data_IF_773219960954
#
_entry.id   IF_773219960954
#
_cell.length_a   1.000
_cell.length_b   1.000
_cell.length_c   1.000
_cell.angle_alpha   90.00
_cell.angle_beta   90.00
_cell.angle_gamma   90.00
#
_symmetry.space_group_name_H-M   'P 1'
#
loop_
_entity.id
_entity.type
_entity.pdbx_description
1 polymer ?
#
# COMPACT_ATOMS: atom_id res chain seq x y z
N UNK A 1 -20.28 27.12 22.14
CA UNK A 1 -19.87 28.06 21.77
C UNK A 1 -19.39 27.69 20.51
N UNK A 2 -19.68 28.09 19.42
CA UNK A 2 -19.86 27.88 17.89
C UNK A 2 -18.31 29.47 17.39
N UNK A 3 -17.65 27.92 16.75
CA UNK A 3 -16.04 29.14 16.44
C UNK A 3 -16.27 28.75 14.41
N UNK A 4 -17.26 29.21 13.88
CA UNK A 4 -17.05 29.55 12.78
C UNK A 4 -15.59 29.62 12.05
N UNK A 5 -14.82 29.01 10.67
CA UNK A 5 -14.13 29.63 10.39
C UNK A 5 -13.88 29.57 8.68
N UNK A 6 -14.52 30.60 8.39
CA UNK A 6 -14.42 30.96 6.39
C UNK A 6 -12.88 31.00 6.38
N UNK A 7 -12.39 30.19 5.25
CA UNK A 7 -11.44 30.33 4.82
C UNK A 7 -11.58 30.61 3.19
N UNK A 8 -11.00 31.83 3.11
CA UNK A 8 -10.88 32.39 1.25
C UNK A 8 -10.48 31.74 0.32
N UNK A 9 -11.15 32.00 -0.45
CA UNK A 9 -10.51 31.18 -1.92
C UNK A 9 -9.81 32.57 -2.68
N UNK A 10 -8.68 32.27 -2.92
CA UNK A 10 -7.69 33.25 -3.45
C UNK A 10 -7.47 32.55 -4.71
N UNK A 11 -8.31 33.24 -5.75
CA UNK A 11 -8.71 32.86 -7.76
C UNK A 11 -7.33 33.62 -8.14
N UNK A 12 -6.37 32.87 -8.39
CA UNK A 12 -4.76 33.41 -8.96
C UNK A 12 -5.12 33.60 -10.83
N UNK A 13 -5.39 34.10 -11.12
CA UNK A 13 -5.64 34.55 -12.42
C UNK A 13 -4.65 34.58 -12.95
N UNK A 14 -3.65 33.67 -14.10
CA UNK A 14 -2.54 33.49 -14.51
C UNK A 14 -2.86 34.23 -15.88
N UNK A 15 -2.76 35.20 -16.55
CA UNK A 15 -2.57 35.72 -17.94
C UNK A 15 -1.22 35.69 -18.47
N UNK A 16 -1.91 34.62 -19.97
CA UNK A 16 -1.17 34.20 -20.42
C UNK A 16 -0.90 35.86 -22.00
N UNK A 17 0.88 36.13 -21.83
CA UNK A 17 0.88 36.71 -22.80
C UNK A 17 1.14 36.15 -24.32
N UNK A 18 0.85 36.74 -25.57
CA UNK A 18 0.75 35.99 -26.79
C UNK A 18 2.45 35.98 -27.18
N UNK A 19 2.87 34.89 -28.36
CA UNK A 19 3.90 35.15 -29.05
C UNK A 19 4.62 36.27 -29.64
N UNK A 20 5.49 36.70 -29.67
CA UNK A 20 6.11 37.23 -30.95
C UNK A 20 6.34 36.46 -31.99
N UNK A 21 5.38 37.06 -33.12
CA UNK A 21 6.38 36.82 -34.40
C UNK A 21 7.45 37.39 -35.20
N UNK A 22 7.97 36.26 -35.52
CA UNK A 22 8.95 36.99 -36.76
C UNK A 22 10.66 36.96 -36.83
N UNK A 23 11.21 35.87 -36.44
CA UNK A 23 12.45 35.83 -37.31
C UNK A 23 12.31 35.16 -38.62
N UNK A 24 12.48 35.14 -40.01
CA UNK A 24 12.17 34.53 -41.20
C UNK A 24 14.16 33.67 -41.09
N UNK A 25 14.41 32.51 -39.83
CA UNK A 25 15.51 32.16 -40.07
C UNK A 25 15.53 31.44 -41.68
N UNK A 26 16.94 31.86 -42.40
CA UNK A 26 17.29 31.41 -43.45
C UNK A 26 17.69 30.04 -43.71
N UNK A 27 17.07 29.30 -44.04
CA UNK A 27 17.46 27.63 -43.75
C UNK A 27 18.81 27.62 -44.81
N UNK A 28 19.89 27.00 -43.80
CA UNK A 28 21.03 26.49 -44.59
C UNK A 28 21.12 25.24 -44.59
N UNK A 29 21.32 24.92 -46.17
CA UNK A 29 21.39 23.53 -46.72
C UNK A 29 21.40 22.16 -45.22
N UNK A 30 20.71 21.68 -45.37
CA UNK A 30 20.81 20.56 -44.58
C UNK A 30 21.72 19.11 -45.17
N UNK A 31 22.54 19.14 -43.95
CA UNK A 31 23.54 18.08 -43.78
C UNK A 31 22.75 16.55 -43.87
N UNK A 32 23.84 15.74 -45.05
CA UNK A 32 23.12 14.60 -44.86
C UNK A 32 23.02 13.93 -43.89
N UNK A 33 21.78 12.78 -43.81
CA UNK A 33 21.86 12.02 -42.56
C UNK A 33 22.91 11.10 -42.04
N UNK A 34 23.44 11.23 -41.02
CA UNK A 34 24.26 10.37 -40.41
C UNK A 34 23.48 9.06 -40.20
N UNK A 35 24.57 8.10 -40.14
CA UNK A 35 23.98 6.46 -40.16
C UNK A 35 23.37 6.32 -38.40
N UNK A 36 22.07 6.66 -38.33
CA UNK A 36 22.12 6.03 -37.15
C UNK A 36 22.50 5.20 -35.91
N UNK A 37 22.52 5.76 -35.17
CA UNK A 37 23.61 4.83 -33.92
C UNK A 37 22.39 4.16 -33.58
N UNK A 38 22.55 3.01 -33.13
CA UNK A 38 21.68 2.37 -32.36
C UNK A 38 21.16 2.62 -30.93
N UNK A 39 19.87 2.83 -31.09
CA UNK A 39 19.70 3.50 -29.43
C UNK A 39 20.20 2.76 -28.46
N UNK A 40 20.10 3.17 -27.18
CA UNK A 40 20.50 2.04 -26.02
C UNK A 40 19.27 1.56 -25.46
N UNK A 41 19.44 0.46 -25.25
CA UNK A 41 18.29 0.04 -24.91
C UNK A 41 17.71 0.44 -23.49
N UNK A 42 16.08 0.71 -23.71
CA UNK A 42 15.53 1.13 -22.41
C UNK A 42 16.18 0.17 -21.24
N UNK A 43 16.45 0.70 -20.17
CA UNK A 43 16.11 0.38 -18.64
C UNK A 43 14.91 -0.93 -18.34
N UNK A 44 14.96 -2.27 -18.04
CA UNK A 44 14.12 -2.41 -18.09
C UNK A 44 13.27 -2.08 -16.72
N UNK A 45 12.05 -2.10 -16.80
CA UNK A 45 11.22 -1.73 -15.80
C UNK A 45 11.36 -2.66 -14.40
N UNK A 46 11.51 -2.72 -13.13
CA UNK A 46 11.77 -3.56 -12.32
C UNK A 46 10.03 -4.13 -12.00
N UNK A 47 10.29 -5.67 -12.08
CA UNK A 47 9.37 -6.54 -12.06
C UNK A 47 8.68 -5.87 -10.54
N UNK A 48 6.97 -6.02 -10.74
CA UNK A 48 6.28 -5.88 -9.25
C UNK A 48 6.35 -6.44 -8.60
N UNK A 49 6.63 -6.16 -7.49
CA UNK A 49 6.16 -7.40 -5.80
C UNK A 49 5.49 -8.38 -6.49
N UNK A 50 5.51 -9.83 -5.76
CA UNK A 50 4.62 -10.75 -5.65
C UNK A 50 3.12 -10.42 -4.92
N UNK A 51 3.16 -9.45 -4.19
CA UNK A 51 2.17 -9.07 -3.33
C UNK A 51 1.31 -7.92 -3.71
N UNK A 52 1.90 -6.95 -4.94
CA UNK A 52 1.21 -6.27 -5.27
C UNK A 52 -0.26 -5.84 -5.56
N UNK A 53 -0.45 -7.28 -5.93
CA UNK A 53 -2.18 -7.16 -5.80
C UNK A 53 -2.98 -6.90 -4.05
N UNK A 54 -2.38 -7.25 -3.30
CA UNK A 54 -2.66 -6.83 -1.90
C UNK A 54 -2.57 -5.55 -2.04
N UNK A 55 -1.81 -4.59 -2.37
CA UNK A 55 -1.96 -3.32 -1.68
C UNK A 55 -2.99 -2.50 -1.67
N UNK A 56 -3.54 -1.63 -0.84
CA UNK A 56 -4.62 -1.10 -0.11
C UNK A 56 -5.23 -1.85 1.02
N UNK A 57 -6.44 -1.04 1.22
CA UNK A 57 -7.02 -1.34 2.84
C UNK A 57 -8.13 -2.33 2.54
N UNK A 58 -7.97 -3.09 4.03
CA UNK A 58 -8.69 -4.58 3.77
C UNK A 58 -9.93 -4.16 5.48
N UNK A 59 -11.08 -4.68 4.92
CA UNK A 59 -11.80 -4.86 6.18
C UNK A 59 -12.80 -6.07 6.71
N UNK A 60 -13.22 -6.77 7.57
CA UNK A 60 -13.53 -7.90 8.25
C UNK A 60 -12.05 -8.39 9.18
N UNK A 61 -12.70 -9.87 8.76
CA UNK A 61 -11.06 -10.85 9.64
C UNK A 61 -12.33 -10.89 11.09
N UNK A 62 -13.43 -10.69 11.19
CA UNK A 62 -14.16 -10.39 12.31
C UNK A 62 -15.80 -10.97 12.11
N UNK A 63 -16.89 -11.56 12.19
CA UNK A 63 -18.02 -11.32 12.43
C UNK A 63 -18.67 -10.64 13.15
N UNK A 64 -19.88 -9.88 12.48
CA UNK A 64 -20.50 -9.16 11.22
C UNK A 64 -19.16 -8.86 10.28
N UNK A 65 -19.50 -8.65 9.13
CA UNK A 65 -18.58 -8.44 7.76
C UNK A 65 -19.11 -6.90 8.21
N UNK A 66 -17.88 -6.11 8.14
CA UNK A 66 -18.25 -4.63 7.89
C UNK A 66 -18.47 -3.96 6.44
N UNK A 67 -18.84 -3.00 6.28
CA UNK A 67 -19.27 -2.45 5.12
C UNK A 67 -17.70 -1.86 4.29
N UNK A 68 -18.07 -2.34 3.16
CA UNK A 68 -16.56 -2.48 2.52
C UNK A 68 -17.01 -1.45 1.51
N UNK A 69 -17.90 -0.52 0.96
CA UNK A 69 -18.31 0.36 0.14
C UNK A 69 -18.52 1.70 0.19
N UNK A 70 -18.43 2.21 1.93
CA UNK A 70 -18.24 3.32 2.23
C UNK A 70 -17.12 4.20 2.53
N UNK A 71 -16.87 5.29 2.84
CA UNK A 71 -15.72 6.44 3.00
C UNK A 71 -15.11 5.37 4.18
N UNK A 72 -15.79 4.82 5.09
CA UNK A 72 -15.69 4.55 7.12
C UNK A 72 -14.70 3.45 6.47
N UNK A 73 -14.62 2.36 5.67
CA UNK A 73 -14.07 1.50 5.65
C UNK A 73 -12.72 1.90 5.03
N UNK A 74 -12.27 2.72 4.77
CA UNK A 74 -11.18 3.33 4.23
C UNK A 74 -10.15 3.96 6.00
N UNK A 75 -11.45 4.44 6.84
CA UNK A 75 -11.23 4.88 7.83
C UNK A 75 -10.78 4.03 9.19
N UNK A 76 -11.49 2.89 8.79
CA UNK A 76 -11.05 1.78 10.14
C UNK A 76 -10.60 -0.02 9.60
N UNK A 77 -9.72 -0.05 8.37
CA UNK A 77 -9.48 -1.18 8.05
C UNK A 77 -8.94 -2.54 9.14
N UNK A 78 -9.03 -3.34 8.85
CA UNK A 78 -8.06 -4.39 9.56
C UNK A 78 -7.06 -4.56 9.34
N UNK A 79 -6.82 -4.34 7.67
CA UNK A 79 -5.52 -4.84 7.35
C UNK A 79 -5.12 -3.77 6.32
N UNK A 80 -4.34 -3.76 6.39
CA UNK A 80 -3.94 -2.54 5.46
C UNK A 80 -2.46 -3.24 4.82
N UNK A 81 -2.08 -3.83 3.44
CA UNK A 81 -0.72 -4.16 3.02
C UNK A 81 -0.24 -2.91 1.83
N UNK A 82 1.75 -2.74 2.28
CA UNK A 82 1.85 -2.10 1.43
C UNK A 82 3.00 -2.83 0.77
N UNK A 83 3.82 -1.97 0.31
CA UNK A 83 5.10 -2.45 -0.23
C UNK A 83 5.84 -3.42 0.60
N UNK A 84 6.50 -2.70 1.62
CA UNK A 84 7.52 -3.12 2.78
C UNK A 84 6.79 -3.16 4.50
N UNK A 85 5.31 -3.12 4.50
CA UNK A 85 4.94 -3.52 5.81
C UNK A 85 3.05 -3.85 5.59
N UNK A 86 2.77 -4.53 6.72
CA UNK A 86 1.86 -5.41 7.12
C UNK A 86 1.33 -4.63 7.90
N UNK A 87 0.03 -3.56 8.10
CA UNK A 87 -0.59 -3.22 8.93
C UNK A 87 -1.37 -3.67 9.44
N UNK A 88 -1.95 -4.29 11.23
CA UNK A 88 -2.96 -4.99 11.13
C UNK A 88 -3.71 -4.32 12.56
N UNK A 89 -5.11 -3.75 12.40
CA UNK A 89 -5.75 -3.81 14.11
C UNK A 89 -6.60 -5.29 14.27
N UNK A 90 -6.83 -5.44 15.53
CA UNK A 90 -7.46 -5.88 16.94
C UNK A 90 -8.65 -5.31 16.79
N UNK A 91 -9.60 -6.15 17.19
CA UNK A 91 -10.90 -5.37 18.08
C UNK A 91 -10.02 -5.32 19.53
N UNK A 92 -8.84 -5.97 20.20
CA UNK A 92 -9.01 -5.65 21.40
C UNK A 92 -7.49 -4.60 21.41
N UNK A 93 -6.94 -4.03 19.96
CA UNK A 93 -5.94 -3.17 20.17
C UNK A 93 -6.34 -2.10 20.15
N UNK A 94 -6.15 -1.06 20.57
CA UNK A 94 -6.46 0.34 19.85
C UNK A 94 -5.87 0.99 18.66
N UNK A 95 -4.41 0.66 18.38
CA UNK A 95 -3.23 0.79 17.65
C UNK A 95 -2.98 -0.06 16.27
N UNK A 96 -3.05 0.42 15.61
CA UNK A 96 -2.56 -0.56 14.55
C UNK A 96 -0.54 -1.18 14.80
N UNK A 97 -0.67 -2.73 14.74
CA UNK A 97 0.46 -3.27 14.86
C UNK A 97 1.23 -3.21 13.65
N UNK A 98 2.62 -3.13 13.47
CA UNK A 98 3.19 -2.96 11.87
C UNK A 98 3.57 -4.02 11.90
N UNK A 99 3.79 -4.64 10.67
CA UNK A 99 5.37 -5.88 10.66
C UNK A 99 5.99 -5.42 9.45
N UNK A 100 7.25 -5.27 9.64
CA UNK A 100 7.94 -5.56 8.01
C UNK A 100 8.27 -6.44 7.54
N UNK A 101 8.14 -6.55 6.42
CA UNK A 101 8.20 -7.64 5.39
C UNK A 101 9.57 -8.01 4.86
N UNK A 102 9.99 -8.81 5.50
CA UNK A 102 11.71 -9.26 4.77
C UNK A 102 11.24 -9.97 3.68
N UNK A 103 10.95 -10.88 3.49
CA UNK A 103 10.64 -11.47 1.70
C UNK A 103 8.90 -11.26 1.64
N UNK A 104 9.03 -12.60 0.31
CA UNK A 104 7.20 -12.34 -0.12
C UNK A 104 7.60 -13.09 -0.83
N UNK A 105 7.16 -14.92 -0.94
CA UNK A 105 7.14 -15.71 -2.07
C UNK A 105 5.74 -16.04 -2.71
N UNK A 106 5.41 -16.07 -3.89
CA UNK A 106 4.35 -16.44 -4.35
C UNK A 106 3.86 -17.73 -4.35
N UNK A 107 2.95 -18.42 -4.06
CA UNK A 107 1.86 -19.11 -3.95
C UNK A 107 0.75 -19.51 -4.99
N UNK A 108 0.75 -21.12 -5.16
CA UNK A 108 -0.41 -21.03 -6.04
C UNK A 108 -1.24 -20.73 -5.98
N UNK A 109 -2.20 -20.34 -4.62
CA UNK A 109 -3.45 -19.80 -4.29
C UNK A 109 -3.10 -18.21 -3.59
N UNK A 110 -1.92 -17.88 -3.88
CA UNK A 110 -1.83 -16.21 -2.82
C UNK A 110 -0.37 -15.76 -2.63
N UNK A 111 -0.28 -15.67 -1.48
CA UNK A 111 1.79 -15.45 -1.18
C UNK A 111 1.77 -16.17 0.50
N UNK A 112 2.76 -16.29 0.43
CA UNK A 112 3.17 -16.31 1.89
C UNK A 112 4.14 -15.01 2.44
N UNK A 113 4.26 -14.23 3.29
CA UNK A 113 5.08 -13.41 4.15
C UNK A 113 5.95 -13.90 4.64
N UNK A 114 7.19 -13.48 4.84
CA UNK A 114 8.18 -13.49 6.27
C UNK A 114 8.25 -12.33 6.57
N UNK A 115 7.86 -12.10 8.16
CA UNK A 115 8.49 -10.79 8.84
C UNK A 115 9.97 -10.90 8.98
N UNK A 116 9.99 -9.53 9.22
CA UNK A 116 11.26 -9.37 10.06
C UNK A 116 10.85 -9.72 11.77
N UNK A 117 11.57 -10.23 12.96
CA UNK A 117 11.38 -10.38 13.92
C UNK A 117 11.02 -8.69 14.74
N UNK A 118 9.86 -9.14 15.60
CA UNK A 118 9.21 -7.94 16.16
C UNK A 118 10.49 -7.09 17.15
N UNK A 119 10.41 -6.11 17.01
CA UNK A 119 11.23 -5.54 17.88
C UNK A 119 10.51 -5.13 19.54
N UNK A 120 11.60 -5.63 20.53
CA UNK A 120 10.69 -5.47 21.91
C UNK A 120 9.99 -4.28 22.06
N UNK A 121 9.16 -4.43 22.88
CA UNK A 121 8.45 -2.96 23.31
C UNK A 121 8.80 -2.86 24.50
N UNK A 122 9.17 -1.68 24.57
CA UNK A 122 9.74 -0.56 25.72
C UNK A 122 8.81 0.11 26.50
N UNK A 123 8.58 -0.55 27.75
CA UNK A 123 7.78 0.16 28.60
C UNK A 123 8.38 1.16 30.25
N UNK A 124 7.49 1.24 30.64
CA UNK A 124 7.76 2.07 31.91
C UNK A 124 7.97 0.89 33.16
N UNK A 125 7.71 -0.03 32.90
CA UNK A 125 7.69 -1.51 33.85
C UNK A 125 8.96 -2.60 33.12
N UNK A 126 9.62 -1.79 32.13
CA UNK A 126 10.97 -3.03 31.11
C UNK A 126 10.73 -3.50 30.00
N UNK A 127 11.27 -4.19 29.51
CA UNK A 127 11.25 -4.28 28.11
C UNK A 127 10.61 -5.62 27.75
N UNK A 128 9.44 -5.43 27.39
CA UNK A 128 8.45 -7.05 27.21
C UNK A 128 9.14 -7.43 26.01
N UNK A 129 9.41 -9.10 25.82
CA UNK A 129 9.15 -9.84 24.22
C UNK A 129 8.19 -9.17 23.52
N UNK A 130 8.81 -9.89 22.51
CA UNK A 130 7.66 -9.13 21.49
C UNK A 130 6.35 -10.28 21.58
N UNK A 131 5.36 -9.99 22.21
CA UNK A 131 4.16 -10.90 22.26
C UNK A 131 3.45 -11.78 21.29
N UNK A 132 2.56 -12.62 21.75
CA UNK A 132 1.74 -13.52 20.69
C UNK A 132 1.00 -12.23 20.10
N UNK A 133 0.90 -11.30 20.53
CA UNK A 133 -0.08 -10.23 19.64
C UNK A 133 0.62 -9.34 18.69
N UNK A 134 2.11 -9.68 18.34
CA UNK A 134 3.01 -9.78 17.22
C UNK A 134 2.55 -10.63 15.56
N UNK A 135 2.51 -11.48 16.26
CA UNK A 135 1.48 -12.84 15.63
C UNK A 135 0.46 -12.08 14.39
N UNK A 136 0.45 -12.49 13.26
CA UNK A 136 -1.70 -12.29 13.37
C UNK A 136 -2.53 -13.26 13.88
N UNK A 137 -2.18 -13.97 14.98
CA UNK A 137 -2.81 -15.32 15.70
C UNK A 137 -2.65 -16.84 14.91
N UNK A 138 -1.63 -16.37 13.92
CA UNK A 138 -0.97 -17.59 13.21
C UNK A 138 -0.34 -18.52 13.90
N UNK A 139 0.10 -19.32 13.21
CA UNK A 139 0.74 -20.80 13.65
C UNK A 139 2.28 -20.00 14.06
N UNK A 140 2.84 -19.32 12.99
CA UNK A 140 3.93 -18.84 13.43
C UNK A 140 4.36 -17.54 13.67
N UNK A 141 4.87 -16.90 14.08
CA UNK A 141 4.85 -15.58 14.92
C UNK A 141 5.79 -14.75 13.57
N UNK A 142 6.50 -15.32 12.33
CA UNK A 142 7.19 -14.20 11.50
C UNK A 142 6.42 -14.67 10.02
N UNK A 143 5.45 -15.14 9.60
CA UNK A 143 4.83 -15.85 8.67
C UNK A 143 3.11 -15.58 8.93
N UNK A 144 2.88 -15.22 7.44
CA UNK A 144 1.19 -14.60 7.14
C UNK A 144 1.33 -15.06 5.94
N UNK A 145 0.20 -16.43 5.91
CA UNK A 145 -0.06 -16.98 4.44
C UNK A 145 -1.58 -16.11 3.93
N UNK A 146 -1.40 -15.41 2.85
CA UNK A 146 -2.83 -15.15 2.36
C UNK A 146 -3.06 -15.10 1.61
N UNK A 147 -4.33 -16.29 1.36
CA UNK A 147 -4.79 -16.78 -0.31
C UNK A 147 -6.61 -15.75 -0.57
N UNK A 148 -6.13 -15.86 -2.25
CA UNK A 148 -6.67 -15.39 -2.69
C UNK A 148 -7.88 -16.30 -2.58
N UNK A 149 -9.43 -15.70 -2.82
CA UNK A 149 -10.66 -15.92 -2.43
C UNK A 149 -11.45 -15.87 -3.39
N UNK A 150 -11.21 -14.21 -3.86
CA UNK A 150 -11.75 -13.34 -5.20
C UNK A 150 -11.42 -12.59 -5.45
N UNK A 151 -11.75 -11.33 -6.35
CA UNK A 151 -10.89 -10.51 -6.90
C UNK A 151 -10.41 -9.22 -5.94
N UNK A 152 -11.78 -9.19 -4.74
CA UNK A 152 -11.61 -8.30 -3.62
C UNK A 152 -11.77 -9.27 -2.35
N UNK A 153 -11.61 -10.57 -2.09
CA UNK A 153 -12.20 -11.40 -1.06
C UNK A 153 -10.41 -12.26 -0.95
N UNK A 154 -9.61 -12.05 0.59
CA UNK A 154 -8.44 -13.03 1.02
C UNK A 154 -9.06 -13.58 2.45
N UNK A 155 -8.35 -14.76 2.61
CA UNK A 155 -8.42 -15.12 3.71
C UNK A 155 -6.91 -15.83 4.22
N UNK A 156 -7.09 -15.49 5.71
CA UNK A 156 -5.58 -16.08 6.31
C UNK A 156 -5.73 -17.18 7.06
N UNK A 157 -5.61 -18.28 6.38
CA UNK A 157 -5.65 -19.76 6.81
C UNK A 157 -5.32 -20.19 8.61
N UNK A 158 -5.77 -20.73 9.16
CA UNK A 158 -5.15 -21.03 10.21
C UNK A 158 -4.85 -19.72 11.58
N UNK A 159 -5.38 -18.78 11.16
CA UNK A 159 -5.01 -17.32 12.11
C UNK A 159 -6.19 -16.67 12.80
N UNK A 160 -6.28 -17.22 14.11
CA UNK A 160 -7.03 -17.08 15.18
C UNK A 160 -7.73 -15.72 15.07
N UNK A 161 -7.08 -14.60 15.04
CA UNK A 161 -7.50 -13.51 14.51
C UNK A 161 -8.09 -13.05 13.49
N UNK A 162 -7.90 -14.06 12.73
CA UNK A 162 -8.85 -13.46 11.51
C UNK A 162 -9.47 -14.54 10.88
N UNK A 163 -10.96 -14.95 11.82
CA UNK A 163 -11.57 -16.23 12.07
C UNK A 163 -12.19 -16.10 10.50
N UNK A 164 -12.65 -14.72 10.25
CA UNK A 164 -13.41 -14.63 8.73
C UNK A 164 -12.62 -13.95 7.67
N UNK A 165 -13.14 -14.04 5.88
CA UNK A 165 -12.57 -13.13 5.09
C UNK A 165 -12.53 -11.48 5.70
N UNK A 166 -11.74 -11.32 4.64
CA UNK A 166 -11.35 -9.76 4.51
C UNK A 166 -11.54 -9.30 3.32
N UNK A 167 -12.15 -8.35 3.06
CA UNK A 167 -12.49 -7.55 1.29
C UNK A 167 -12.07 -6.58 2.05
N UNK A 168 -11.61 -6.01 0.37
CA UNK A 168 -11.16 -5.02 0.13
C UNK A 168 -12.11 -3.88 0.48
N UNK A 169 -11.63 -2.85 0.62
CA UNK A 169 -12.09 -1.66 0.59
C UNK A 169 -12.30 -0.56 -0.64
N UNK A 170 -13.80 -0.52 -1.25
CA UNK A 170 -13.69 0.48 -2.56
C UNK A 170 -13.71 1.76 -2.56
#
# INVERSE_FOLDING_TARGET
MLAWFLRASVLLVLVALPPVPGEAQRAAPAPAPAPAAPAPAAPAEPAAPPHAWLFGSWTGGFYPPGDTSSPSCTAQPSVIFTRDVVMRSSPLDIAYRQRLIETVAAQPTGVEFRFAPAAPTISAFGAQAPGRDSAFGCANVNSLTVERRGPDEIVFPNCSEFPAPLHRCQ
#
